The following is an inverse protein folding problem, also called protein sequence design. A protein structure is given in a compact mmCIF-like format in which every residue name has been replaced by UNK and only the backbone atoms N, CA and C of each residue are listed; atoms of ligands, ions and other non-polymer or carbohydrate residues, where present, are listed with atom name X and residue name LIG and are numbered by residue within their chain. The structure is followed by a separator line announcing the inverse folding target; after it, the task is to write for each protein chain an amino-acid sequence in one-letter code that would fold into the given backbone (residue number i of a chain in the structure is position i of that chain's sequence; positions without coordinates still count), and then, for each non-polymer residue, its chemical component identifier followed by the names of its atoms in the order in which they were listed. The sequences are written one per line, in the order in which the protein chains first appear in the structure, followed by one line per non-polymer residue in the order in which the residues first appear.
data_IF_437426681498
#
_entry.id   IF_437426681498
#
_cell.length_a   1.000
_cell.length_b   1.000
_cell.length_c   1.000
_cell.angle_alpha   90.00
_cell.angle_beta   90.00
_cell.angle_gamma   90.00
#
_symmetry.space_group_name_H-M   'P 1'
#
loop_
_entity.id
_entity.type
_entity.pdbx_description
1 polymer ?
#
# COMPACT_ATOMS: atom_id res chain seq x y z
N UNK A 1 8.43 -9.25 2.06
CA UNK A 1 7.65 -11.07 1.79
C UNK A 1 6.67 -10.85 -0.19
N UNK A 2 6.66 -12.20 -0.18
CA UNK A 2 6.50 -11.77 -2.26
C UNK A 2 4.64 -11.99 -1.54
N UNK A 3 4.07 -12.83 -0.55
CA UNK A 3 2.45 -12.85 -0.48
C UNK A 3 1.52 -11.08 -0.34
N UNK A 4 2.98 -10.32 0.43
CA UNK A 4 2.05 -8.64 0.82
C UNK A 4 2.23 -8.20 -0.40
N UNK A 5 3.25 -8.14 -1.24
CA UNK A 5 3.39 -7.71 -2.49
C UNK A 5 2.48 -7.88 -3.34
N UNK A 6 1.86 -9.33 -3.23
CA UNK A 6 1.31 -9.87 -4.24
C UNK A 6 -0.07 -9.45 -3.88
N UNK A 7 -0.41 -8.83 -2.72
CA UNK A 7 -1.90 -8.92 -2.19
C UNK A 7 -1.91 -7.47 -2.15
N UNK A 8 -0.87 -6.68 -2.24
CA UNK A 8 -1.21 -5.00 -2.60
C UNK A 8 -1.33 -4.65 -4.27
N UNK A 9 -0.88 -5.40 -4.95
CA UNK A 9 -0.93 -5.03 -6.72
C UNK A 9 -2.47 -5.46 -6.45
N UNK A 10 -3.00 -6.83 -6.33
CA UNK A 10 -4.18 -7.11 -6.52
C UNK A 10 -5.44 -6.01 -6.11
N UNK A 11 -4.87 -5.34 -4.71
CA UNK A 11 -5.97 -4.82 -4.66
C UNK A 11 -6.21 -3.30 -5.40
N UNK A 12 -4.83 -2.89 -6.31
CA UNK A 12 -4.49 -1.89 -6.96
C UNK A 12 -5.55 -1.89 -7.88
N UNK A 13 -4.94 -3.31 -8.56
CA UNK A 13 -5.69 -4.11 -10.06
C UNK A 13 -7.17 -3.89 -9.77
N UNK A 14 -7.89 -4.58 -8.21
CA UNK A 14 -9.27 -4.28 -8.77
C UNK A 14 -9.57 -2.77 -8.60
N UNK A 15 -8.93 -1.84 -7.53
CA UNK A 15 -9.46 -0.48 -7.72
C UNK A 15 -9.62 0.56 -8.64
N UNK A 16 -8.99 -0.13 -10.03
CA UNK A 16 -8.93 0.69 -11.24
C UNK A 16 -8.52 2.04 -10.76
N UNK A 17 -7.16 2.12 -9.88
CA UNK A 17 -6.28 3.51 -9.89
C UNK A 17 -7.67 4.54 -8.91
N UNK A 18 -8.20 4.08 -8.22
CA UNK A 18 -8.65 4.89 -6.93
C UNK A 18 -7.50 4.30 -5.74
N UNK A 19 -7.70 5.53 -5.00
CA UNK A 19 -7.14 5.38 -3.81
C UNK A 19 -7.23 3.70 -2.42
N UNK A 20 -6.51 3.57 -1.63
CA UNK A 20 -7.07 2.41 -0.76
C UNK A 20 -6.60 2.52 0.26
N UNK A 21 -6.92 1.95 1.43
CA UNK A 21 -5.96 2.28 2.95
C UNK A 21 -4.88 0.82 2.93
N UNK A 22 -4.31 1.37 3.35
CA UNK A 22 -2.91 0.14 3.42
C UNK A 22 -3.21 -1.13 3.90
N UNK A 23 -4.24 -1.33 4.85
CA UNK A 23 -4.35 -2.28 5.74
C UNK A 23 -5.60 -2.96 4.65
N UNK A 24 -6.45 -2.57 3.43
CA UNK A 24 -6.85 -3.28 2.94
C UNK A 24 -6.77 -4.54 2.24
N UNK A 25 -4.90 -4.74 2.03
CA UNK A 25 -5.01 -6.13 1.14
C UNK A 25 -4.53 -7.00 2.00
N UNK A 26 -4.44 -6.73 3.45
CA UNK A 26 -3.91 -7.81 4.75
C UNK A 26 -5.45 -8.03 5.22
N UNK A 27 -6.61 -7.07 5.01
CA UNK A 27 -7.70 -7.78 5.92
C UNK A 27 -8.45 -9.08 4.84
N UNK A 28 -8.32 -8.69 3.58
CA UNK A 28 -8.78 -9.75 2.70
C UNK A 28 -7.96 -10.45 2.65
N UNK A 29 -6.90 -10.94 3.43
CA UNK A 29 -6.06 -12.44 3.18
C UNK A 29 -5.86 -13.03 4.80
N UNK A 30 -6.29 -12.40 5.86
CA UNK A 30 -6.03 -12.41 7.17
C UNK A 30 -6.93 -11.58 8.08
N UNK A 31 -8.11 -11.64 7.85
CA UNK A 31 -8.84 -10.35 8.74
C UNK A 31 -8.90 -10.80 10.04
N UNK A 32 -8.73 -11.87 10.94
CA UNK A 32 -8.53 -11.75 12.41
C UNK A 32 -6.88 -10.97 12.54
N UNK A 33 -6.02 -11.62 11.86
CA UNK A 33 -4.65 -11.11 12.48
C UNK A 33 -3.83 -9.91 11.53
N UNK A 34 -4.44 -9.36 10.55
CA UNK A 34 -3.84 -7.92 10.22
C UNK A 34 -3.37 -6.94 10.51
N UNK A 35 -3.55 -6.55 11.76
CA UNK A 35 -3.00 -6.00 12.84
C UNK A 35 -1.37 -6.28 13.03
N UNK A 36 -1.16 -7.56 13.11
CA UNK A 36 0.56 -8.09 13.13
C UNK A 36 1.22 -7.77 12.23
N UNK A 37 0.75 -7.70 11.01
CA UNK A 37 1.31 -7.41 9.96
C UNK A 37 1.51 -6.04 9.29
N UNK A 38 0.63 -5.14 10.02
CA UNK A 38 0.92 -3.83 9.87
C UNK A 38 2.28 -3.11 9.48
N UNK A 39 3.49 -3.20 10.41
CA UNK A 39 4.84 -3.40 10.44
C UNK A 39 5.61 -3.60 9.22
N UNK A 40 5.37 -4.81 8.58
CA UNK A 40 6.04 -5.50 7.45
C UNK A 40 5.26 -4.76 6.40
N UNK A 41 3.81 -4.68 6.19
CA UNK A 41 3.01 -3.98 5.22
C UNK A 41 3.64 -2.44 4.87
N UNK A 42 3.77 -1.93 5.88
CA UNK A 42 4.28 -0.18 5.77
C UNK A 42 6.13 -0.62 5.39
N UNK A 43 6.62 -1.33 5.83
CA UNK A 43 8.09 -1.71 5.08
C UNK A 43 7.76 -1.90 3.81
N UNK A 44 6.95 -3.01 3.30
CA UNK A 44 7.10 -3.32 1.77
C UNK A 44 5.99 -2.30 0.94
N UNK A 45 5.40 -1.11 1.59
CA UNK A 45 4.66 0.08 0.53
C UNK A 45 5.80 0.78 0.62
N UNK A 46 6.73 0.97 1.55
CA UNK A 46 7.82 2.16 1.27
C UNK A 46 8.78 1.49 0.03
N UNK A 47 8.83 0.35 0.19
CA UNK A 47 9.82 -0.63 -0.55
C UNK A 47 9.20 0.19 -1.84
N UNK A 48 7.97 -0.24 -2.10
CA UNK A 48 7.32 -0.39 -3.70
C UNK A 48 7.10 1.18 -4.05
N UNK A 49 7.49 2.11 -2.99
CA UNK A 49 7.14 3.58 -3.25
C UNK A 49 8.32 4.04 -4.03
N UNK A 50 9.47 3.97 -3.64
CA UNK A 50 10.81 3.76 -4.17
C UNK A 50 11.25 3.13 -5.12
N UNK A 51 10.47 2.00 -5.13
CA UNK A 51 10.63 1.20 -6.35
C UNK A 51 9.35 2.06 -7.70
N UNK A 52 8.77 3.29 -7.18
CA UNK A 52 7.87 4.26 -8.29
C UNK A 52 6.55 2.98 -8.68
N UNK A 53 6.20 1.80 -7.85
CA UNK A 53 5.08 1.32 -8.28
C UNK A 53 4.03 1.83 -7.51
N UNK A 54 3.78 2.68 -6.63
CA UNK A 54 3.05 3.35 -5.57
C UNK A 54 2.96 4.68 -4.84
N UNK A 55 2.43 5.31 -4.64
CA UNK A 55 2.50 6.61 -3.93
C UNK A 55 2.12 6.35 -2.54
N UNK A 56 2.52 6.86 -1.35
CA UNK A 56 2.04 6.65 -0.20
C UNK A 56 1.52 8.11 -0.06
N UNK A 57 0.15 8.03 0.32
CA UNK A 57 -0.23 9.45 1.20
C UNK A 57 -0.13 9.58 2.35
N UNK A 58 0.41 9.71 2.88
CA UNK A 58 0.04 10.02 4.73
C UNK A 58 -0.78 10.93 4.91
N UNK A 59 -2.23 10.62 5.17
CA UNK A 59 -3.22 11.73 5.88
C UNK A 59 -2.70 11.23 7.58
N UNK A 60 -2.86 12.71 8.29
CA UNK A 60 -3.12 12.99 9.98
C UNK A 60 -4.71 12.29 9.77
N UNK A 61 -4.88 11.02 9.95
CA UNK A 61 -6.39 10.68 10.89
C UNK A 61 -5.95 10.74 12.13
N UNK A 62 -7.20 11.45 12.82
CA UNK A 62 -7.10 11.75 13.91
C UNK A 62 -7.49 10.24 14.98
N UNK A 63 -7.94 9.33 13.84
CA UNK A 63 -8.44 7.73 14.51
C UNK A 63 -7.52 7.01 14.89
N UNK A 64 -6.06 6.87 13.79
CA UNK A 64 -5.07 6.14 13.66
C UNK A 64 -4.50 6.10 12.59
N UNK A 65 -2.74 6.50 12.83
CA UNK A 65 -2.43 6.28 11.33
C UNK A 65 -2.30 5.40 10.92
N UNK A 66 -3.20 5.33 9.85
CA UNK A 66 -3.17 4.17 8.49
C UNK A 66 -2.81 5.00 7.56
N UNK A 67 -1.71 4.82 6.75
CA UNK A 67 -1.54 5.52 5.34
C UNK A 67 -2.76 5.02 4.72
N UNK A 68 -2.70 5.84 3.36
CA UNK A 68 -3.96 6.17 2.57
C UNK A 68 -2.67 5.63 1.06
N UNK A 69 -2.80 4.57 0.33
CA UNK A 69 -2.55 4.32 -0.80
C UNK A 69 -2.76 4.50 -2.03
N UNK A 70 -2.23 5.26 -3.20
CA UNK A 70 -2.38 5.68 -4.45
C UNK A 70 -1.26 4.91 -5.29
N UNK A 71 -1.74 4.61 -6.24
CA UNK A 71 -1.63 4.12 -7.57
C UNK A 71 -0.68 5.15 -8.35
N UNK A 72 0.77 5.71 -8.92
CA UNK A 72 1.03 6.12 -9.70
C UNK A 72 1.00 5.47 -10.98
N UNK A 73 0.06 5.64 -12.23
CA UNK A 73 0.45 5.15 -13.62
C UNK A 73 1.71 5.96 -14.32
N UNK A 74 2.41 6.20 -13.55
CA UNK A 74 3.74 6.59 -14.66
C UNK A 74 5.00 6.43 -14.14
N UNK A 75 6.16 6.29 -15.31
CA UNK A 75 7.43 6.11 -14.25
C UNK A 75 7.90 7.46 -13.76
N UNK A 76 7.93 7.39 -12.87
CA UNK A 76 9.23 8.39 -12.22
C UNK A 76 10.50 9.07 -13.06
N UNK A 77 10.44 10.02 -13.76
CA UNK A 77 11.55 10.36 -14.82
C UNK A 77 12.40 10.77 -13.74
N UNK A 78 13.55 10.09 -14.42
CA UNK A 78 14.85 10.74 -13.31
C UNK A 78 15.04 12.00 -13.16
N UNK A 79 15.50 12.66 -12.07
CA UNK A 79 15.21 13.78 -12.06
C UNK A 79 17.22 14.03 -12.16
N UNK A 80 17.37 14.91 -13.60
CA UNK A 80 18.82 14.53 -14.29
C UNK A 80 18.94 16.38 -12.87
#
# INVERSE_FOLDING_TARGET
MEVLRTAILQVIRQKKNKTFFAEEPLQQMYPEDWERFLDELQVEFKLMEKEGLLDILEQPSSNGNHPIVGKKIAPKKPQI
#
